data_IF_743774153321
#
_entry.id   IF_743774153321
#
_cell.length_a   1.000
_cell.length_b   1.000
_cell.length_c   1.000
_cell.angle_alpha   90.00
_cell.angle_beta   90.00
_cell.angle_gamma   90.00
#
_symmetry.space_group_name_H-M   'P 1'
#
loop_
_entity.id
_entity.type
_entity.pdbx_description
1 polymer ?
#
# COMPACT_ATOMS: atom_id res chain seq x y z
N UNK A 1 17.35 -6.15 4.11
CA UNK A 1 16.57 -7.36 4.65
C UNK A 1 14.94 -7.58 3.57
N UNK A 2 15.07 -8.36 3.06
CA UNK A 2 14.35 -8.70 1.96
C UNK A 2 12.95 -9.66 3.25
N UNK A 3 12.50 -8.76 4.24
CA UNK A 3 11.18 -9.18 4.35
C UNK A 3 10.16 -9.96 3.12
N UNK A 4 10.55 -11.01 2.61
CA UNK A 4 9.05 -11.51 2.33
C UNK A 4 7.70 -11.47 2.68
N UNK A 5 7.14 -10.67 1.20
CA UNK A 5 5.97 -9.40 1.72
C UNK A 5 4.55 -11.15 2.32
N UNK A 6 5.51 -11.84 3.11
CA UNK A 6 4.35 -13.00 3.90
C UNK A 6 3.69 -12.68 4.77
N UNK A 7 2.82 -12.63 5.30
CA UNK A 7 2.06 -12.50 6.51
C UNK A 7 0.87 -13.13 6.80
N UNK A 8 0.87 -13.86 6.70
CA UNK A 8 -0.26 -15.39 7.47
C UNK A 8 -0.60 -14.96 8.89
N UNK A 9 -1.53 -15.06 9.11
CA UNK A 9 -2.28 -15.21 10.33
C UNK A 9 -1.74 -16.51 11.09
N UNK A 10 -1.19 -16.67 11.34
CA UNK A 10 -1.07 -18.32 11.83
C UNK A 10 -2.28 -19.08 12.51
N UNK A 11 -3.25 -17.52 13.56
CA UNK A 11 -4.27 -18.13 13.88
C UNK A 11 -5.39 -18.63 12.74
N UNK A 12 -5.48 -18.68 11.94
CA UNK A 12 -6.33 -18.82 10.63
C UNK A 12 -5.65 -20.38 9.90
N UNK A 13 -4.48 -20.27 10.02
CA UNK A 13 -3.49 -21.62 9.68
C UNK A 13 -3.99 -23.35 9.98
N UNK A 14 -4.39 -23.82 8.70
CA UNK A 14 -4.97 -25.16 9.09
C UNK A 14 -4.04 -26.22 10.06
N UNK A 15 -3.08 -26.23 9.77
CA UNK A 15 -2.11 -27.04 10.35
C UNK A 15 -1.64 -26.42 11.79
N UNK A 16 -1.40 -25.32 12.06
CA UNK A 16 -1.65 -24.50 13.24
C UNK A 16 -2.87 -25.02 14.03
N UNK A 17 -4.26 -25.06 13.50
CA UNK A 17 -5.35 -25.04 14.21
C UNK A 17 -5.28 -26.12 14.98
N UNK A 18 -4.82 -27.63 13.75
CA UNK A 18 -4.60 -29.07 14.38
C UNK A 18 -3.79 -29.28 15.13
N UNK A 19 -2.34 -28.79 15.28
CA UNK A 19 -1.64 -28.91 16.40
C UNK A 19 -2.22 -28.25 17.71
N UNK A 20 -2.95 -27.25 17.67
CA UNK A 20 -3.90 -26.93 18.83
C UNK A 20 -4.92 -27.71 19.03
N UNK A 21 -6.01 -28.26 18.18
CA UNK A 21 -6.97 -28.49 18.74
C UNK A 21 -6.87 -30.24 19.13
N UNK A 22 -5.77 -30.81 18.39
CA UNK A 22 -6.07 -32.20 18.37
C UNK A 22 -4.49 -32.86 18.76
N UNK A 23 -3.29 -32.09 18.83
CA UNK A 23 -2.30 -32.46 18.95
C UNK A 23 -1.31 -31.25 20.38
N UNK A 24 -2.28 -31.06 21.12
CA UNK A 24 -1.52 -29.86 21.56
C UNK A 24 0.07 -30.07 22.79
N UNK A 25 -0.21 -31.09 22.70
CA UNK A 25 1.26 -32.30 23.75
C UNK A 25 2.59 -31.87 23.18
N UNK A 26 2.36 -31.75 21.43
CA UNK A 26 3.51 -31.19 20.59
C UNK A 26 4.06 -29.49 21.32
N UNK A 27 2.93 -28.77 21.66
CA UNK A 27 3.01 -27.21 21.57
C UNK A 27 3.77 -27.13 23.60
N UNK A 28 3.15 -28.26 23.71
CA UNK A 28 3.05 -27.69 25.57
C UNK A 28 4.56 -28.67 25.66
N UNK A 29 5.58 -29.41 25.03
CA UNK A 29 6.61 -29.89 25.20
C UNK A 29 7.64 -29.12 24.43
N UNK A 30 7.38 -28.64 23.40
CA UNK A 30 8.55 -27.12 22.56
C UNK A 30 8.84 -26.69 23.54
N UNK A 31 8.39 -25.71 24.37
CA UNK A 31 9.53 -25.07 25.49
C UNK A 31 10.14 -25.98 26.43
N UNK A 32 10.12 -27.28 26.59
CA UNK A 32 10.27 -28.03 27.78
C UNK A 32 11.95 -28.37 26.48
N UNK A 33 11.65 -29.01 25.78
CA UNK A 33 12.83 -30.09 25.03
C UNK A 33 13.18 -29.01 24.11
N UNK A 34 13.09 -27.74 23.73
CA UNK A 34 13.62 -26.49 23.00
C UNK A 34 13.34 -27.04 21.63
N UNK A 35 12.23 -27.57 21.21
CA UNK A 35 11.68 -27.92 20.00
C UNK A 35 11.59 -26.41 19.43
N UNK A 36 11.45 -27.19 17.65
CA UNK A 36 11.17 -25.87 17.44
C UNK A 36 9.47 -26.35 16.32
N UNK A 37 8.61 -25.86 16.22
CA UNK A 37 7.64 -26.03 15.76
C UNK A 37 7.61 -25.38 14.15
N UNK A 38 7.57 -25.81 12.78
CA UNK A 38 7.94 -25.85 11.37
C UNK A 38 5.91 -25.61 11.10
N UNK A 39 5.61 -24.47 10.83
CA UNK A 39 4.12 -24.54 10.22
C UNK A 39 4.18 -24.82 8.73
N UNK A 40 4.10 -25.46 7.60
CA UNK A 40 3.87 -24.82 6.41
C UNK A 40 2.75 -23.99 5.88
N UNK A 41 2.62 -23.25 5.23
CA UNK A 41 2.86 -21.81 4.53
C UNK A 41 0.95 -22.85 4.33
N UNK A 42 -0.28 -21.77 5.12
CA UNK A 42 -1.34 -22.26 3.92
C UNK A 42 -1.44 -22.17 2.29
N UNK A 43 -2.44 -23.29 1.93
CA UNK A 43 -1.93 -23.56 0.27
C UNK A 43 -0.59 -24.76 0.00
N UNK A 44 0.37 -24.76 0.51
CA UNK A 44 1.14 -25.62 0.64
C UNK A 44 0.96 -27.14 0.73
N UNK A 45 -0.31 -27.38 1.25
CA UNK A 45 -0.79 -28.49 2.07
C UNK A 45 -2.17 -28.79 1.87
N UNK A 46 -2.52 -29.99 2.12
CA UNK A 46 -4.00 -30.48 1.94
C UNK A 46 -4.81 -31.23 3.08
N UNK A 47 -6.15 -31.81 2.87
CA UNK A 47 -6.52 -32.17 4.11
C UNK A 47 -5.73 -33.73 4.34
N UNK A 48 -5.35 -34.42 3.75
CA UNK A 48 -4.61 -35.67 3.80
C UNK A 48 -3.44 -35.61 4.25
N UNK A 49 -2.79 -34.36 4.30
CA UNK A 49 -1.36 -34.12 5.07
C UNK A 49 -2.00 -33.90 6.38
N UNK A 50 -3.03 -33.22 6.69
CA UNK A 50 -3.79 -32.71 7.91
C UNK A 50 -4.01 -34.10 8.74
N UNK A 51 -4.50 -35.43 7.93
CA UNK A 51 -4.76 -36.51 9.31
C UNK A 51 -3.93 -37.82 9.43
N UNK A 52 -2.26 -37.19 8.76
CA UNK A 52 -1.11 -38.33 8.70
C UNK A 52 -0.38 -37.84 9.93
N UNK A 53 -0.18 -38.92 10.90
CA UNK A 53 0.81 -38.27 12.15
C UNK A 53 2.40 -38.33 11.20
N UNK A 54 2.75 -38.90 10.57
CA UNK A 54 4.47 -39.14 10.55
C UNK A 54 4.32 -38.13 9.11
N UNK A 55 3.57 -36.98 8.69
CA UNK A 55 3.16 -35.85 8.26
C UNK A 55 3.41 -34.36 9.02
N UNK A 56 2.96 -34.66 10.42
CA UNK A 56 3.11 -34.24 11.59
C UNK A 56 3.93 -33.38 12.40
N UNK A 57 4.55 -35.01 12.18
CA UNK A 57 6.01 -35.15 13.13
C UNK A 57 7.41 -34.66 12.50
N UNK A 58 6.98 -35.07 11.24
CA UNK A 58 7.85 -34.23 10.32
C UNK A 58 8.10 -32.91 10.11
N UNK A 59 7.69 -31.84 10.45
CA UNK A 59 7.48 -30.89 11.14
C UNK A 59 7.86 -30.25 12.46
N UNK A 60 8.19 -30.49 12.95
CA UNK A 60 8.91 -30.84 14.65
C UNK A 60 9.70 -31.16 14.82
N UNK A 61 11.21 -29.96 14.52
CA UNK A 61 12.40 -30.39 15.05
C UNK A 61 12.77 -30.67 16.13
N UNK A 62 13.87 -31.05 16.79
CA UNK A 62 14.81 -31.09 18.06
C UNK A 62 15.87 -31.02 17.47
N UNK A 63 16.44 -29.82 18.41
CA UNK A 63 17.41 -29.46 18.14
C UNK A 63 18.97 -30.47 18.63
N UNK A 64 19.94 -30.48 18.10
CA UNK A 64 21.01 -31.12 18.16
C UNK A 64 21.66 -30.78 19.14
N UNK A 65 22.11 -31.56 19.94
CA UNK A 65 22.90 -31.38 21.09
C UNK A 65 24.38 -30.75 21.46
N UNK A 66 25.34 -31.03 20.40
CA UNK A 66 26.20 -30.71 19.89
C UNK A 66 26.22 -28.92 18.93
N UNK A 67 25.11 -28.92 18.41
CA UNK A 67 24.97 -27.62 17.43
C UNK A 67 23.54 -27.32 16.89
N UNK A 68 22.77 -26.71 18.37
CA UNK A 68 21.82 -26.49 18.27
C UNK A 68 20.75 -25.43 17.35
N UNK A 69 22.03 -24.59 17.33
CA UNK A 69 21.33 -23.20 16.39
C UNK A 69 20.92 -23.80 14.58
N UNK A 70 21.88 -24.77 14.70
CA UNK A 70 22.09 -25.03 13.34
C UNK A 70 21.39 -26.59 12.82
N UNK A 71 21.98 -27.49 13.68
CA UNK A 71 21.38 -29.39 13.19
C UNK A 71 20.40 -29.35 14.33
N UNK A 72 19.16 -29.92 12.97
CA UNK A 72 18.28 -31.01 14.02
C UNK A 72 17.51 -31.72 13.30
N UNK A 73 17.44 -32.95 14.10
CA UNK A 73 16.49 -33.61 13.35
C UNK A 73 14.97 -33.57 13.79
N UNK A 74 14.37 -34.04 13.21
CA UNK A 74 12.51 -33.83 13.35
C UNK A 74 11.90 -35.53 13.69
N UNK A 75 10.69 -35.12 14.10
CA UNK A 75 10.61 -36.54 14.72
C UNK A 75 10.44 -37.69 13.74
N UNK A 76 9.86 -37.31 12.80
CA UNK A 76 10.38 -38.47 11.35
C UNK A 76 11.80 -39.03 11.28
N UNK A 77 12.96 -38.34 11.66
CA UNK A 77 13.94 -39.11 12.42
C UNK A 77 14.89 -38.62 11.04
N UNK A 78 14.48 -37.74 10.33
CA UNK A 78 15.08 -36.86 9.37
C UNK A 78 16.11 -35.69 9.63
N UNK A 79 17.54 -35.46 9.39
CA UNK A 79 18.56 -34.89 9.52
C UNK A 79 17.43 -33.32 8.37
N UNK A 80 17.59 -32.59 9.59
CA UNK A 80 17.15 -31.02 8.88
C UNK A 80 18.60 -29.82 9.50
N UNK A 81 19.45 -29.38 8.22
CA UNK A 81 20.31 -28.57 8.61
C UNK A 81 19.43 -26.63 7.88
N UNK A 82 20.15 -26.07 9.11
CA UNK A 82 19.90 -24.53 8.70
C UNK A 82 21.05 -24.24 8.12
N UNK A 83 20.64 -23.19 6.99
CA UNK A 83 21.92 -22.47 6.36
C UNK A 83 21.10 -21.14 6.14
N UNK A 84 21.21 -20.07 6.94
CA UNK A 84 20.81 -18.41 7.28
C UNK A 84 19.29 -18.93 7.46
N UNK A 85 18.20 -18.63 6.51
CA UNK A 85 16.66 -18.66 6.76
C UNK A 85 16.23 -20.07 5.63
N UNK A 86 17.24 -21.13 5.46
CA UNK A 86 17.06 -21.97 4.59
C UNK A 86 16.74 -23.35 5.38
N UNK A 87 15.67 -24.46 5.39
CA UNK A 87 16.30 -25.72 5.83
C UNK A 87 16.32 -26.53 4.89
N UNK A 88 17.32 -27.17 4.90
CA UNK A 88 18.10 -28.36 4.00
C UNK A 88 17.55 -29.55 4.56
N UNK A 89 16.82 -30.37 3.96
CA UNK A 89 16.64 -32.16 4.62
C UNK A 89 16.39 -32.81 3.07
N UNK A 90 16.26 -34.11 3.06
CA UNK A 90 16.15 -35.11 1.72
C UNK A 90 16.32 -34.22 0.65
N UNK A 91 17.17 -33.30 0.33
CA UNK A 91 17.42 -33.20 -1.00
C UNK A 91 16.68 -31.49 -1.39
N UNK A 92 15.50 -31.30 -0.40
CA UNK A 92 14.34 -30.11 -0.41
C UNK A 92 15.50 -29.04 0.37
N UNK A 93 14.96 -27.87 -0.30
CA UNK A 93 15.13 -26.57 0.28
C UNK A 93 14.49 -25.27 0.18
N UNK A 94 13.95 -25.42 1.96
CA UNK A 94 12.88 -24.84 2.25
C UNK A 94 13.24 -23.83 3.23
N UNK A 95 12.35 -22.45 2.46
CA UNK A 95 12.56 -20.94 3.51
C UNK A 95 11.68 -20.85 4.73
N UNK A 96 12.67 -20.25 5.48
CA UNK A 96 11.70 -19.71 6.74
C UNK A 96 11.65 -18.20 6.35
N UNK A 97 10.14 -17.95 6.36
CA UNK A 97 9.05 -16.94 5.82
C UNK A 97 9.35 -15.85 6.96
N UNK A 98 9.06 -16.10 8.38
CA UNK A 98 9.20 -15.73 9.44
C UNK A 98 9.39 -16.31 10.39
N UNK A 99 9.55 -15.50 11.56
CA UNK A 99 9.62 -16.50 13.42
C UNK A 99 8.61 -16.19 13.90
N UNK A 100 8.25 -16.46 15.08
CA UNK A 100 6.96 -15.75 15.62
C UNK A 100 7.01 -17.29 17.19
N UNK A 101 6.94 -15.95 18.38
CA UNK A 101 6.86 -16.43 19.56
C UNK A 101 5.38 -16.66 20.45
N UNK A 102 5.34 -18.00 20.30
CA UNK A 102 3.93 -17.88 21.38
C UNK A 102 4.34 -18.32 23.00
N UNK A 103 3.52 -18.51 23.75
CA UNK A 103 3.13 -18.70 25.05
C UNK A 103 2.10 -20.03 25.24
N UNK A 104 2.89 -20.85 25.85
CA UNK A 104 1.48 -21.82 26.83
C UNK A 104 1.02 -21.31 27.85
N UNK A 105 -0.20 -22.15 28.04
CA UNK A 105 -0.70 -21.61 29.07
C UNK A 105 0.07 -21.18 30.66
N UNK A 106 0.92 -21.94 30.87
CA UNK A 106 2.43 -21.68 32.11
C UNK A 106 2.98 -20.64 31.67
N UNK A 107 3.22 -19.75 30.36
CA UNK A 107 3.79 -18.95 30.48
C UNK A 107 5.39 -18.96 29.83
N UNK A 108 5.62 -20.74 29.92
CA UNK A 108 6.81 -20.85 28.77
C UNK A 108 6.51 -20.48 27.57
N UNK A 109 7.55 -20.23 26.65
CA UNK A 109 7.85 -19.40 25.46
C UNK A 109 8.59 -20.02 24.79
N UNK A 110 7.92 -20.53 23.36
CA UNK A 110 8.71 -21.27 22.37
C UNK A 110 8.26 -20.59 20.79
N UNK A 111 9.11 -21.26 20.41
CA UNK A 111 9.25 -20.92 18.82
C UNK A 111 8.69 -21.39 17.29
N UNK A 112 7.84 -20.87 17.09
CA UNK A 112 7.33 -21.12 15.40
C UNK A 112 8.20 -20.56 14.43
N UNK A 113 8.33 -21.21 13.30
CA UNK A 113 8.90 -21.39 11.93
C UNK A 113 7.80 -21.60 11.05
N UNK A 114 7.19 -20.32 10.60
CA UNK A 114 6.39 -20.41 9.24
C UNK A 114 7.33 -20.85 8.19
N UNK A 115 6.81 -21.52 7.29
CA UNK A 115 8.02 -22.31 6.18
C UNK A 115 7.46 -22.46 4.89
N UNK A 116 7.84 -22.27 3.99
CA UNK A 116 7.29 -22.37 2.21
C UNK A 116 6.82 -23.29 2.05
N UNK A 117 7.29 -24.14 2.31
CA UNK A 117 6.35 -25.32 2.36
C UNK A 117 7.15 -26.40 3.23
N UNK A 118 6.39 -28.03 3.28
CA UNK A 118 6.05 -28.76 4.10
C UNK A 118 8.35 -29.14 4.14
N UNK A 119 8.41 -30.28 5.22
CA UNK A 119 9.86 -30.65 5.51
C UNK A 119 9.98 -31.81 4.30
N UNK A 120 8.88 -32.24 4.28
CA UNK A 120 8.46 -33.68 3.76
C UNK A 120 8.10 -33.68 2.48
N UNK A 121 8.32 -35.18 1.61
CA UNK A 121 7.58 -35.17 0.34
C UNK A 121 6.04 -34.99 0.15
N UNK A 122 5.39 -34.58 -0.51
CA UNK A 122 3.98 -34.25 -0.15
C UNK A 122 3.40 -34.75 -1.49
N UNK A 123 4.34 -35.74 -2.38
CA UNK A 123 3.70 -36.66 -3.69
C UNK A 123 2.75 -37.67 -3.32
N UNK A 124 3.09 -38.46 -2.03
CA UNK A 124 2.28 -39.38 -1.88
C UNK A 124 1.01 -38.86 -0.88
N UNK A 125 0.68 -37.09 -0.98
CA UNK A 125 -0.62 -36.65 -0.34
C UNK A 125 -1.49 -36.24 -1.26
N UNK A 126 -0.87 -36.27 -2.69
CA UNK A 126 -1.20 -35.89 -3.89
C UNK A 126 -1.10 -34.41 -4.23
N UNK A 127 -0.09 -33.79 -3.80
CA UNK A 127 0.46 -32.70 -3.87
C UNK A 127 1.65 -32.76 -4.65
N UNK A 128 1.61 -32.36 -6.15
CA UNK A 128 3.06 -32.48 -6.83
C UNK A 128 3.25 -30.88 -6.73
N UNK A 129 4.05 -30.17 -5.62
CA UNK A 129 4.72 -29.09 -5.61
C UNK A 129 5.43 -28.94 -6.63
N UNK A 130 5.15 -29.05 -8.33
CA UNK A 130 6.07 -28.55 -8.83
C UNK A 130 7.03 -27.51 -8.61
N UNK A 131 8.31 -27.48 -9.09
CA UNK A 131 9.58 -26.40 -8.39
C UNK A 131 9.18 -24.89 -9.24
N UNK A 132 8.33 -24.69 -9.99
CA UNK A 132 7.66 -22.75 -9.88
C UNK A 132 6.14 -23.06 -8.92
N UNK A 133 5.62 -23.89 -8.65
CA UNK A 133 4.66 -23.73 -7.43
C UNK A 133 4.85 -23.67 -6.03
N UNK A 134 5.17 -24.15 -6.05
CA UNK A 134 5.96 -24.16 -4.28
C UNK A 134 6.91 -22.95 -4.05
N UNK A 135 7.20 -22.42 -5.30
CA UNK A 135 7.83 -20.92 -4.78
C UNK A 135 7.19 -20.03 -4.39
N UNK A 136 7.38 -19.43 -3.56
CA UNK A 136 6.78 -17.61 -3.20
C UNK A 136 7.18 -16.68 -4.50
N UNK A 137 6.54 -16.71 -5.44
CA UNK A 137 6.86 -15.33 -6.02
C UNK A 137 6.44 -14.45 -5.59
N UNK A 138 6.90 -13.21 -5.91
CA UNK A 138 6.27 -12.17 -5.42
C UNK A 138 6.23 -11.01 -6.79
N UNK A 139 5.49 -10.54 -7.27
CA UNK A 139 5.21 -9.70 -8.26
C UNK A 139 6.27 -8.54 -8.12
N UNK A 140 7.12 -7.83 -8.37
CA UNK A 140 7.93 -6.73 -8.27
C UNK A 140 8.01 -5.87 -9.58
N UNK A 141 7.46 -6.33 -10.36
CA UNK A 141 7.53 -5.82 -11.79
C UNK A 141 6.42 -6.56 -12.89
N UNK A 142 5.73 -5.62 -13.53
CA UNK A 142 5.25 -5.99 -15.01
C UNK A 142 6.07 -7.44 -15.51
N UNK A 143 7.67 -7.63 -15.78
CA UNK A 143 7.99 -8.66 -16.05
C UNK A 143 7.58 -9.85 -15.29
N UNK A 144 7.52 -9.78 -14.40
CA UNK A 144 7.12 -10.67 -12.82
C UNK A 144 5.70 -11.37 -13.18
N UNK A 145 4.93 -10.01 -13.15
CA UNK A 145 3.30 -10.37 -13.78
C UNK A 145 3.44 -11.13 -15.17
N UNK A 146 4.17 -10.75 -16.17
CA UNK A 146 3.82 -11.56 -17.48
C UNK A 146 4.47 -13.34 -16.93
N UNK A 147 5.70 -13.06 -16.43
CA UNK A 147 6.61 -14.52 -16.31
C UNK A 147 4.92 -15.56 -15.27
N UNK A 148 4.47 -14.60 -14.13
CA UNK A 148 3.39 -15.47 -13.18
C UNK A 148 2.35 -15.68 -14.18
N UNK A 149 1.79 -15.16 -15.28
CA UNK A 149 0.76 -15.05 -15.95
C UNK A 149 0.67 -16.20 -16.66
N UNK A 150 2.39 -16.46 -17.08
CA UNK A 150 2.03 -17.27 -18.11
C UNK A 150 2.63 -18.58 -17.26
N UNK A 151 2.97 -18.79 -16.49
CA UNK A 151 3.43 -20.21 -15.70
C UNK A 151 1.74 -20.59 -14.90
N UNK A 152 1.11 -19.95 -14.41
CA UNK A 152 0.08 -20.46 -13.83
C UNK A 152 -1.21 -19.93 -14.46
N UNK A 153 -1.32 -19.98 -15.66
CA UNK A 153 -2.44 -19.37 -16.29
C UNK A 153 -2.83 -21.08 -17.39
N UNK A 154 -1.10 -20.99 -18.22
CA UNK A 154 -1.28 -21.99 -19.08
C UNK A 154 -1.55 -21.74 -20.13
N UNK A 155 -3.02 -21.62 -20.40
CA UNK A 155 -3.20 -21.47 -21.88
C UNK A 155 -2.39 -19.89 -22.77
N UNK A 156 -1.90 -19.97 -23.89
CA UNK A 156 -1.46 -18.64 -24.15
C UNK A 156 -2.27 -17.66 -24.92
N UNK A 157 -3.47 -18.29 -24.60
CA UNK A 157 -4.68 -17.22 -25.33
C UNK A 157 -5.32 -16.35 -24.35
N UNK A 158 -5.07 -16.11 -23.31
CA UNK A 158 -5.15 -15.12 -21.69
C UNK A 158 -4.54 -14.13 -22.13
N UNK A 159 -3.36 -13.89 -22.84
CA UNK A 159 -2.92 -12.54 -22.77
C UNK A 159 -3.94 -11.74 -23.91
N UNK A 160 -4.42 -12.76 -25.22
CA UNK A 160 -4.77 -12.05 -26.87
C UNK A 160 -6.36 -11.58 -25.58
N UNK A 161 -6.76 -13.01 -24.81
CA UNK A 161 -8.17 -12.57 -24.93
C UNK A 161 -8.26 -11.13 -23.59
N UNK A 162 -7.04 -10.73 -22.82
CA UNK A 162 -7.13 -9.66 -21.78
C UNK A 162 -6.80 -8.72 -22.60
N UNK A 163 -5.90 -8.43 -23.73
CA UNK A 163 -5.91 -7.44 -24.52
C UNK A 163 -6.94 -6.86 -25.61
N UNK A 164 -8.06 -8.18 -25.83
CA UNK A 164 -9.47 -7.71 -26.22
C UNK A 164 -10.13 -7.18 -25.94
N UNK A 165 -10.38 -7.62 -24.19
CA UNK A 165 -11.37 -6.74 -23.73
C UNK A 165 -10.76 -5.02 -22.98
N UNK A 166 -9.25 -4.71 -22.76
CA UNK A 166 -8.55 -3.75 -22.48
C UNK A 166 -8.78 -3.10 -24.09
N UNK A 167 -9.08 -3.57 -25.57
CA UNK A 167 -9.29 -2.36 -26.31
C UNK A 167 -10.92 -2.51 -26.76
N UNK A 168 -11.57 -3.23 -26.52
CA UNK A 168 -13.27 -2.86 -26.34
C UNK A 168 -13.29 -1.70 -25.72
N UNK A 169 -13.19 -1.92 -24.30
CA UNK A 169 -13.19 -0.55 -23.51
C UNK A 169 -12.61 0.33 -23.47
N UNK A 170 -11.47 0.06 -24.70
CA UNK A 170 -10.68 1.48 -24.95
C UNK A 170 -11.40 2.10 -26.25
N UNK A 171 -12.12 1.53 -26.98
CA UNK A 171 -13.06 1.85 -27.83
C UNK A 171 -14.52 2.32 -27.66
N UNK A 172 -14.93 1.49 -27.10
CA UNK A 172 -16.02 2.29 -25.82
C UNK A 172 -16.33 4.09 -25.28
N UNK A 173 -15.27 3.93 -24.74
CA UNK A 173 -14.37 5.16 -23.55
C UNK A 173 -13.85 5.80 -24.74
N UNK A 174 -13.27 6.30 -26.08
CA UNK A 174 -12.86 7.01 -26.56
C UNK A 174 -13.64 8.65 -26.57
N UNK A 175 -14.62 8.71 -26.07
CA UNK A 175 -15.39 10.43 -26.01
C UNK A 175 -15.07 10.57 -24.66
N UNK A 176 -14.20 11.69 -24.62
CA UNK A 176 -13.79 12.34 -23.06
C UNK A 176 -15.25 13.15 -22.71
N UNK A 177 -15.98 13.49 -23.73
CA UNK A 177 -17.25 14.64 -23.87
C UNK A 177 -17.54 14.06 -22.26
N UNK A 178 -17.78 14.99 -21.17
CA UNK A 178 -18.15 15.30 -20.06
C UNK A 178 -17.10 13.54 -18.60
N UNK A 179 -16.21 13.43 -19.09
CA UNK A 179 -15.29 13.37 -18.16
C UNK A 179 -15.88 13.15 -16.39
N UNK A 180 -16.14 12.21 -16.16
CA UNK A 180 -16.05 12.02 -14.87
C UNK A 180 -15.52 10.95 -14.22
N UNK A 181 -14.22 10.91 -13.30
CA UNK A 181 -13.35 10.04 -13.03
C UNK A 181 -14.02 9.45 -12.28
N UNK A 182 -14.85 9.29 -11.08
CA UNK A 182 -15.47 8.18 -10.31
C UNK A 182 -16.38 7.20 -11.34
N UNK A 183 -16.97 7.74 -12.36
CA UNK A 183 -17.95 7.02 -13.07
C UNK A 183 -16.50 5.47 -13.79
N UNK A 184 -15.57 6.76 -14.58
CA UNK A 184 -14.40 5.68 -15.27
C UNK A 184 -13.75 4.98 -14.25
N UNK A 185 -13.56 4.94 -12.76
CA UNK A 185 -12.91 4.41 -12.12
C UNK A 185 -13.86 2.91 -11.82
N UNK A 186 -15.24 3.75 -11.68
CA UNK A 186 -16.11 1.93 -11.52
C UNK A 186 -16.08 1.11 -12.42
N UNK A 187 -15.99 1.28 -13.99
CA UNK A 187 -16.15 1.16 -14.93
C UNK A 187 -14.70 0.52 -15.22
N UNK A 188 -13.76 0.88 -14.86
CA UNK A 188 -12.11 -0.08 -14.89
C UNK A 188 -12.34 -0.71 -13.43
N UNK A 189 -12.77 -0.66 -12.70
CA UNK A 189 -12.68 -1.80 -11.63
C UNK A 189 -13.86 -3.02 -12.11
N UNK A 190 -14.66 -2.95 -13.17
CA UNK A 190 -15.41 -3.90 -14.23
C UNK A 190 -14.76 -4.86 -15.22
N UNK A 191 -13.79 -3.82 -15.72
CA UNK A 191 -12.98 -4.54 -16.86
C UNK A 191 -11.79 -5.18 -15.92
N UNK A 192 -11.37 -4.76 -15.00
CA UNK A 192 -10.71 -5.49 -14.54
C UNK A 192 -11.14 -7.11 -13.66
N UNK A 193 -12.46 -6.94 -12.82
CA UNK A 193 -13.13 -8.34 -13.07
C UNK A 193 -13.54 -9.16 -14.15
N UNK A 194 -13.50 -8.61 -15.27
CA UNK A 194 -13.31 -9.56 -16.08
C UNK A 194 -12.20 -9.99 -16.51
N UNK A 195 -11.02 -9.49 -16.23
CA UNK A 195 -9.78 -9.90 -16.55
C UNK A 195 -9.47 -10.90 -15.64
N UNK A 196 -9.88 -11.12 -14.70
CA UNK A 196 -9.44 -11.98 -13.49
C UNK A 196 -10.56 -13.03 -13.97
N UNK A 197 -11.65 -12.64 -14.07
CA UNK A 197 -12.90 -13.91 -14.78
C UNK A 197 -11.77 -15.18 -16.19
N UNK A 198 -11.26 -14.06 -16.95
CA UNK A 198 -10.57 -14.50 -17.58
C UNK A 198 -9.43 -15.73 -17.57
N UNK A 199 -8.55 -15.59 -16.77
CA UNK A 199 -7.44 -16.14 -15.70
C UNK A 199 -8.77 -17.57 -15.16
N UNK A 200 -9.16 -16.97 -14.31
CA UNK A 200 -10.28 -18.02 -13.30
C UNK A 200 -10.94 -19.27 -14.41
N UNK A 201 -10.69 -18.83 -15.65
CA UNK A 201 -11.52 -19.93 -16.04
C UNK A 201 -10.74 -21.23 -16.01
N UNK A 202 -8.81 -21.31 -15.68
CA UNK A 202 -8.46 -22.31 -15.16
C UNK A 202 -8.99 -22.92 -13.95
N UNK A 203 -9.71 -24.04 -13.81
CA UNK A 203 -10.40 -24.36 -12.84
C UNK A 203 -9.22 -24.94 -11.74
N UNK A 204 -8.16 -25.25 -11.98
CA UNK A 204 -7.48 -26.03 -11.25
C UNK A 204 -6.53 -24.93 -10.46
N UNK A 205 -6.25 -23.37 -11.13
CA UNK A 205 -6.06 -22.62 -10.91
C UNK A 205 -7.20 -21.75 -9.42
N UNK A 206 -8.22 -21.33 -10.06
CA UNK A 206 -9.07 -20.94 -9.18
C UNK A 206 -9.09 -22.31 -7.93
N UNK A 207 -9.62 -23.56 -7.85
CA UNK A 207 -9.35 -24.32 -6.77
C UNK A 207 -8.36 -23.93 -5.89
N UNK A 208 -7.09 -23.97 -6.16
CA UNK A 208 -5.84 -23.21 -5.38
C UNK A 208 -5.86 -21.94 -5.44
N UNK A 209 -6.25 -21.32 -5.58
CA UNK A 209 -6.45 -19.40 -5.18
C UNK A 209 -7.72 -19.56 -3.93
N UNK A 210 -8.76 -20.75 -3.68
CA UNK A 210 -9.07 -20.92 -2.62
C UNK A 210 -8.82 -21.42 -1.44
N UNK A 211 -7.42 -21.84 -1.16
CA UNK A 211 -6.71 -22.40 -0.24
C UNK A 211 -5.34 -21.78 0.07
N UNK A 212 -4.75 -20.89 -0.82
CA UNK A 212 -3.83 -20.50 -1.18
C UNK A 212 -3.88 -18.72 -1.24
N UNK A 213 -3.88 -17.87 -0.35
CA UNK A 213 -4.54 -16.30 0.04
C UNK A 213 -3.39 -15.81 -0.63
N UNK A 214 -2.12 -16.13 -0.31
CA UNK A 214 -0.67 -15.59 -1.30
C UNK A 214 -0.59 -15.73 -2.63
N UNK A 215 -1.10 -16.84 -3.01
CA UNK A 215 -0.96 -17.39 -4.60
C UNK A 215 -2.46 -16.49 -5.18
N UNK A 216 -3.43 -16.42 -4.82
CA UNK A 216 -4.73 -15.38 -4.66
C UNK A 216 -4.20 -14.09 -4.90
N UNK A 217 -3.37 -13.51 -3.89
CA UNK A 217 -3.55 -12.19 -4.00
C UNK A 217 -2.37 -11.99 -5.23
N UNK A 218 -1.62 -12.71 -5.38
CA UNK A 218 -0.78 -12.97 -6.61
C UNK A 218 -0.92 -12.89 -8.23
N UNK A 219 -2.24 -13.48 -8.12
CA UNK A 219 -3.34 -13.32 -9.38
C UNK A 219 -3.54 -12.03 -9.47
N UNK A 220 -4.38 -11.41 -8.52
CA UNK A 220 -4.88 -10.53 -8.32
C UNK A 220 -3.94 -9.21 -8.96
N UNK A 221 -2.55 -9.13 -8.30
CA UNK A 221 -1.59 -8.20 -8.75
C UNK A 221 -1.19 -8.32 -9.99
N UNK A 222 -0.71 -9.38 -10.40
CA UNK A 222 -0.87 -9.69 -11.95
C UNK A 222 -1.41 -9.54 -12.72
N UNK A 223 -3.09 -9.41 -12.86
CA UNK A 223 -4.04 -9.37 -13.95
C UNK A 223 -4.08 -7.81 -13.58
N UNK A 224 -3.95 -6.93 -12.92
CA UNK A 224 -3.97 -5.60 -12.17
C UNK A 224 -2.65 -5.04 -13.22
N UNK A 225 -1.65 -5.47 -12.69
CA UNK A 225 -0.48 -5.07 -13.32
C UNK A 225 -0.19 -5.12 -15.02
N UNK A 226 -0.73 -6.35 -15.16
CA UNK A 226 -1.23 -6.63 -16.81
C UNK A 226 -1.92 -5.87 -17.53
N UNK A 227 -3.11 -5.74 -17.05
CA UNK A 227 -4.41 -5.27 -17.28
C UNK A 227 -3.55 -3.36 -17.55
N UNK A 228 -3.32 -2.85 -16.48
CA UNK A 228 -2.91 -1.19 -16.53
C UNK A 228 -1.56 -0.89 -17.62
N UNK A 229 -0.63 -1.73 -17.68
CA UNK A 229 0.14 -1.75 -18.66
C UNK A 229 -0.62 -1.05 -20.35
N UNK A 230 -1.59 -1.77 -20.32
CA UNK A 230 -2.26 -1.86 -21.77
C UNK A 230 -3.61 -0.14 -21.73
N UNK A 231 -3.77 -0.11 -20.47
CA UNK A 231 -4.28 0.52 -20.36
C UNK A 231 -3.83 2.10 -20.08
N UNK A 232 -2.61 1.74 -19.62
CA UNK A 232 -2.19 3.23 -18.95
C UNK A 232 -2.38 4.64 -20.25
N UNK A 233 -2.25 4.39 -21.40
CA UNK A 233 -2.12 5.85 -22.33
C UNK A 233 -3.28 6.72 -22.35
N UNK A 234 -4.34 5.10 -22.26
CA UNK A 234 -5.64 5.98 -21.92
C UNK A 234 -6.02 6.71 -20.84
N UNK A 235 -5.95 5.73 -20.11
CA UNK A 235 -6.24 5.99 -18.54
C UNK A 235 -5.48 7.71 -18.50
N UNK A 236 -4.33 7.56 -18.67
CA UNK A 236 -3.03 8.86 -18.42
C UNK A 236 -4.36 10.10 -19.52
N UNK A 237 -4.63 10.14 -20.15
CA UNK A 237 -5.57 11.08 -21.24
C UNK A 237 -6.60 11.56 -20.51
N UNK A 238 -7.70 9.91 -20.23
CA UNK A 238 -8.51 10.44 -18.97
C UNK A 238 -8.40 11.20 -17.84
N UNK A 239 -7.25 11.10 -17.09
CA UNK A 239 -7.20 11.71 -15.73
C UNK A 239 -6.39 13.03 -16.03
N UNK A 240 -5.83 13.43 -17.06
CA UNK A 240 -5.33 14.48 -17.41
C UNK A 240 -6.63 15.48 -17.92
N UNK A 241 -7.42 15.30 -18.71
CA UNK A 241 -8.71 15.93 -18.82
C UNK A 241 -9.56 16.20 -17.65
N UNK A 242 -9.59 15.41 -17.13
CA UNK A 242 -10.46 15.43 -15.53
C UNK A 242 -9.94 16.36 -14.57
N UNK A 243 -8.36 16.67 -14.46
CA UNK A 243 -7.45 17.54 -13.91
C UNK A 243 -6.98 18.47 -14.27
N UNK A 244 -7.51 18.99 -15.63
CA UNK A 244 -6.48 19.93 -16.44
C UNK A 244 -6.82 20.97 -15.35
N UNK A 245 -7.36 21.77 -15.21
CA UNK A 245 -7.00 23.17 -14.06
C UNK A 245 -6.29 22.94 -13.04
N UNK A 246 -6.20 21.89 -12.22
CA UNK A 246 -5.35 21.37 -10.80
C UNK A 246 -3.73 20.93 -11.65
N UNK A 247 -3.49 19.91 -12.81
CA UNK A 247 -2.35 19.93 -13.59
C UNK A 247 -1.52 21.69 -13.82
N UNK A 248 -2.12 22.54 -14.46
CA UNK A 248 -2.05 23.61 -14.98
C UNK A 248 -1.89 24.88 -13.76
N UNK A 249 -2.09 24.76 -12.89
CA UNK A 249 -2.22 25.41 -11.51
C UNK A 249 -1.29 24.42 -10.58
N UNK A 250 -0.66 23.78 -10.69
CA UNK A 250 -0.01 23.12 -9.64
C UNK A 250 1.78 23.50 -10.18
N UNK A 251 1.52 22.94 -11.72
CA UNK A 251 2.67 23.13 -12.99
C UNK A 251 3.36 24.52 -12.89
N UNK A 252 2.32 25.40 -12.43
CA UNK A 252 2.95 27.19 -12.52
C UNK A 252 3.28 27.15 -11.20
N UNK A 253 2.79 26.66 -9.52
CA UNK A 253 3.25 26.69 -8.83
C UNK A 253 5.19 26.26 -8.21
N UNK A 254 5.13 24.53 -9.34
CA UNK A 254 6.38 24.46 -9.43
C UNK A 254 7.43 25.35 -9.76
N UNK A 255 7.23 26.28 -11.05
CA UNK A 255 8.28 26.67 -12.10
C UNK A 255 7.72 28.46 -10.74
N UNK A 256 7.29 29.06 -10.51
CA UNK A 256 7.42 29.78 -9.49
C UNK A 256 8.40 29.36 -8.39
N UNK A 257 8.05 28.37 -8.02
CA UNK A 257 9.47 27.37 -6.46
C UNK A 257 10.51 27.09 -7.49
N UNK A 258 10.75 27.12 -8.35
CA UNK A 258 12.24 26.93 -9.11
C UNK A 258 13.64 27.22 -8.65
N UNK A 259 13.66 28.44 -7.75
CA UNK A 259 14.67 28.79 -7.52
C UNK A 259 14.86 28.46 -6.20
N UNK A 260 13.67 27.58 -4.99
CA UNK A 260 13.93 27.53 -4.00
C UNK A 260 15.60 26.58 -3.77
N UNK A 261 16.25 26.89 -2.88
CA UNK A 261 17.55 26.31 -2.32
C UNK A 261 17.24 25.66 -0.62
N UNK A 262 17.80 24.60 -0.63
CA UNK A 262 17.82 23.94 0.24
C UNK A 262 18.22 24.47 1.94
N UNK A 263 18.70 25.65 1.85
CA UNK A 263 18.46 26.25 3.14
C UNK A 263 17.52 26.72 3.65
N UNK A 264 16.82 27.00 2.61
CA UNK A 264 15.16 27.46 2.76
C UNK A 264 14.27 26.55 3.69
N UNK A 265 14.25 24.91 3.63
CA UNK A 265 13.48 24.19 4.52
C UNK A 265 13.91 23.42 5.44
N UNK A 266 15.22 24.29 6.29
CA UNK A 266 15.77 23.94 7.11
C UNK A 266 16.51 22.32 7.42
N UNK A 267 16.68 21.98 6.45
CA UNK A 267 17.47 20.79 6.19
C UNK A 267 18.53 20.37 6.49
N UNK A 268 19.31 19.49 6.73
CA UNK A 268 20.36 19.00 7.65
C UNK A 268 21.58 19.04 6.14
N UNK A 269 22.06 19.28 6.04
CA UNK A 269 23.60 19.80 5.15
C UNK A 269 24.00 17.94 4.81
N UNK A 270 23.68 16.99 5.39
CA UNK A 270 23.73 15.77 5.06
C UNK A 270 22.38 15.23 4.36
N UNK A 271 21.61 15.56 3.67
CA UNK A 271 20.65 15.46 2.94
C UNK A 271 21.07 16.32 1.47
N UNK A 272 22.29 16.56 1.36
CA UNK A 272 22.89 16.86 -0.04
C UNK A 272 22.99 16.33 -1.04
N UNK A 273 23.83 15.49 -0.30
CA UNK A 273 24.39 13.75 -1.12
C UNK A 273 23.46 13.29 -1.66
N UNK A 274 22.32 13.08 -0.57
CA UNK A 274 21.07 12.02 -0.67
C UNK A 274 20.26 12.74 -2.19
N UNK A 275 19.82 14.23 -2.30
CA UNK A 275 19.24 14.69 -2.86
C UNK A 275 19.28 14.14 -4.57
N UNK A 276 20.24 14.10 -5.02
CA UNK A 276 20.88 13.76 -6.66
C UNK A 276 19.79 11.85 -6.91
N UNK A 277 20.22 11.57 -5.93
CA UNK A 277 19.54 9.63 -6.28
C UNK A 277 18.16 9.75 -6.09
N UNK A 278 17.52 10.17 -4.64
CA UNK A 278 16.06 10.79 -4.52
C UNK A 278 15.51 11.45 -5.41
N UNK A 279 16.09 12.32 -6.62
CA UNK A 279 15.32 12.72 -7.39
C UNK A 279 15.27 11.78 -8.22
N UNK A 280 16.67 10.90 -8.66
CA UNK A 280 16.93 9.93 -10.04
C UNK A 280 15.78 9.26 -10.05
N UNK A 281 15.16 8.49 -8.29
CA UNK A 281 14.36 7.97 -8.50
C UNK A 281 12.74 8.41 -8.51
N UNK A 282 12.53 9.40 -8.14
CA UNK A 282 11.26 9.97 -8.38
C UNK A 282 10.66 10.45 -9.76
N UNK A 283 12.21 10.68 -10.58
CA UNK A 283 12.04 11.10 -12.04
C UNK A 283 11.34 9.73 -12.89
N UNK A 284 11.88 8.46 -12.26
CA UNK A 284 11.78 7.22 -12.75
C UNK A 284 9.81 7.03 -12.90
N UNK A 285 9.17 8.01 -11.89
CA UNK A 285 7.64 7.61 -11.77
C UNK A 285 6.97 8.01 -12.76
N UNK A 286 7.34 8.99 -13.56
CA UNK A 286 6.78 9.13 -14.57
C UNK A 286 6.51 8.28 -16.03
N UNK A 287 7.23 7.54 -15.76
CA UNK A 287 8.21 6.52 -16.92
C UNK A 287 7.32 5.50 -16.67
N UNK A 288 6.82 5.02 -15.62
CA UNK A 288 6.04 3.78 -15.01
C UNK A 288 4.80 3.24 -15.07
N UNK A 289 4.30 2.47 -15.83
CA UNK A 289 2.78 2.42 -16.25
C UNK A 289 2.26 1.58 -15.53
N UNK A 290 2.62 1.24 -14.81
CA UNK A 290 1.52 0.19 -13.43
C UNK A 290 1.75 0.76 -12.05
N UNK A 291 1.21 0.38 -11.25
CA UNK A 291 0.86 1.06 -9.71
C UNK A 291 2.19 0.64 -9.27
N UNK A 292 2.31 -1.27 -9.29
CA UNK A 292 3.41 -1.65 -8.81
C UNK A 292 5.14 -1.10 -9.26
N UNK A 293 4.93 -0.64 -10.27
CA UNK A 293 6.77 0.02 -10.69
C UNK A 293 6.63 1.50 -10.55
N UNK A 294 5.59 2.11 -10.17
CA UNK A 294 5.54 3.60 -9.21
C UNK A 294 5.73 3.49 -7.50
N UNK A 295 5.01 2.68 -7.07
CA UNK A 295 5.06 2.25 -6.23
C UNK A 295 6.58 2.21 -5.64
N UNK A 296 7.23 1.32 -6.49
CA UNK A 296 8.48 0.95 -5.82
C UNK A 296 9.55 1.85 -6.28
N UNK A 297 9.18 2.58 -7.03
CA UNK A 297 10.00 3.93 -7.31
C UNK A 297 9.73 4.97 -5.99
N UNK A 298 8.96 5.07 -5.64
CA UNK A 298 8.76 5.87 -4.04
C UNK A 298 9.45 4.58 -2.64
N UNK A 299 8.92 3.77 -3.14
CA UNK A 299 9.98 2.78 -2.14
C UNK A 299 11.20 2.95 -2.04
N UNK A 300 11.81 2.93 -3.38
CA UNK A 300 13.44 3.27 -3.30
C UNK A 300 14.15 4.64 -3.14
N UNK A 301 13.27 5.70 -3.21
CA UNK A 301 13.06 6.76 -2.70
C UNK A 301 13.14 7.01 -1.28
N UNK A 302 12.45 6.55 -0.35
CA UNK A 302 12.14 6.42 0.71
C UNK A 302 13.18 5.78 1.36
N UNK A 303 13.89 4.75 0.96
CA UNK A 303 14.52 3.73 1.36
C UNK A 303 16.03 4.63 1.43
N UNK A 304 16.13 5.49 0.17
CA UNK A 304 17.46 6.36 0.33
C UNK A 304 17.68 7.04 1.25
N UNK A 305 16.44 7.62 1.53
CA UNK A 305 16.21 8.86 2.58
C UNK A 305 16.77 7.98 4.10
N UNK A 306 16.02 6.99 4.04
CA UNK A 306 16.43 6.51 5.30
C UNK A 306 17.99 5.38 5.55
N UNK A 307 18.34 5.32 4.56
CA UNK A 307 20.15 4.56 4.18
C UNK A 307 20.82 5.80 4.94
N UNK A 308 20.88 7.05 4.38
CA UNK A 308 22.32 8.58 4.64
C UNK A 308 22.37 7.95 5.86
N UNK A 309 21.43 7.57 6.40
CA UNK A 309 21.86 7.65 8.35
C UNK A 309 22.72 6.70 8.76
N UNK A 310 22.48 5.40 8.18
CA UNK A 310 23.47 4.16 8.22
C UNK A 310 24.77 4.12 8.21
N UNK A 311 25.13 4.98 7.37
CA UNK A 311 26.60 5.06 7.23
C UNK A 311 27.38 4.03 6.17
N UNK A 312 28.85 3.91 5.85
CA UNK A 312 28.55 2.10 5.28
C UNK A 312 29.32 1.35 7.03
N UNK A 313 28.85 0.03 6.19
CA UNK A 313 28.91 -0.88 7.51
C UNK A 313 30.00 -0.71 7.55
N UNK A 314 30.76 -0.36 8.37
CA UNK A 314 32.45 -0.87 9.00
C UNK A 314 31.51 -1.40 9.89
N UNK A 315 32.11 -3.47 10.08
CA UNK A 315 32.36 -4.46 10.78
C UNK A 315 33.24 -3.98 11.86
N UNK A 316 32.50 -3.00 12.73
CA UNK A 316 33.68 -2.77 14.23
C UNK A 316 32.64 -3.11 14.90
N UNK A 317 32.82 -4.40 16.03
CA UNK A 317 32.66 -4.64 17.09
C UNK A 317 33.33 -3.52 17.94
N UNK A 318 32.20 -2.58 18.73
CA UNK A 318 32.46 -1.77 19.61
C UNK A 318 31.51 -0.52 20.01
N UNK A 319 31.04 -1.01 21.46
CA UNK A 319 29.85 -0.64 21.58
C UNK A 319 29.80 1.36 22.06
N UNK A 320 28.32 1.92 20.96
CA UNK A 320 27.57 2.51 21.64
C UNK A 320 28.66 4.59 20.94
N UNK A 321 27.97 4.45 19.81
CA UNK A 321 28.25 5.85 19.49
C UNK A 321 26.57 6.37 19.36
N UNK A 322 26.64 7.75 20.36
CA UNK A 322 25.50 8.33 20.39
C UNK A 322 25.56 9.09 18.75
N UNK A 323 23.78 8.94 19.04
CA UNK A 323 23.30 10.19 17.39
C UNK A 323 23.44 9.13 16.18
N UNK A 324 22.96 7.85 16.35
CA UNK A 324 22.12 8.16 14.80
C UNK A 324 20.79 8.21 14.86
N UNK A 325 20.34 9.76 14.68
CA UNK A 325 19.06 9.98 14.28
C UNK A 325 18.26 9.62 13.51
N UNK A 326 17.67 8.21 13.30
CA UNK A 326 16.43 8.01 11.91
C UNK A 326 16.07 9.02 11.66
N UNK A 327 15.48 8.89 10.00
CA UNK A 327 15.03 10.16 9.68
C UNK A 327 13.52 10.20 10.30
N UNK A 328 12.97 11.49 11.03
CA UNK A 328 11.67 12.03 10.71
C UNK A 328 10.87 12.25 9.86
N UNK A 329 9.79 12.29 9.95
CA UNK A 329 8.73 12.89 9.34
C UNK A 329 9.05 14.59 8.85
N UNK A 330 9.74 15.24 9.48
CA UNK A 330 10.29 16.33 9.87
C UNK A 330 11.07 16.55 9.07
N UNK A 331 12.41 15.68 8.58
CA UNK A 331 13.33 15.51 7.79
C UNK A 331 12.86 15.02 6.43
N UNK A 332 11.83 13.66 6.11
CA UNK A 332 11.56 13.24 4.80
C UNK A 332 10.38 14.72 4.05
N UNK A 333 9.53 14.97 4.68
CA UNK A 333 8.63 15.64 3.92
C UNK A 333 9.24 16.72 3.56
N UNK A 334 10.18 17.92 4.57
CA UNK A 334 11.00 18.92 3.74
C UNK A 334 11.91 18.50 2.69
N UNK A 335 12.24 17.39 2.41
CA UNK A 335 13.45 16.94 1.93
C UNK A 335 12.70 15.90 0.37
N UNK A 336 11.38 15.68 0.63
CA UNK A 336 10.74 15.44 -0.68
C UNK A 336 10.05 16.35 -1.39
N UNK A 337 9.88 17.83 -0.75
CA UNK A 337 9.37 18.95 -1.02
C UNK A 337 9.86 19.50 -1.71
N UNK A 338 11.06 19.79 -1.45
CA UNK A 338 12.43 19.84 -2.30
C UNK A 338 12.70 19.50 -3.81
N UNK A 339 12.79 17.53 -3.61
CA UNK A 339 13.31 17.22 -4.22
C UNK A 339 12.00 17.19 -5.91
N UNK A 340 10.53 17.38 -4.97
CA UNK A 340 9.56 17.22 -6.38
C UNK A 340 9.57 18.90 -7.02
N UNK A 341 9.76 19.28 -6.37
CA UNK A 341 9.83 20.96 -6.58
C UNK A 341 11.35 20.47 -8.21
N UNK A 342 12.07 20.05 -7.43
CA UNK A 342 13.35 20.14 -8.15
C UNK A 342 13.72 18.95 -9.47
N UNK A 343 12.40 17.96 -9.68
CA UNK A 343 12.30 17.01 -10.35
C UNK A 343 11.93 18.03 -12.03
N UNK A 344 11.18 18.75 -11.36
CA UNK A 344 10.57 19.57 -13.27
C UNK A 344 9.59 18.80 -13.58
N UNK A 345 8.97 17.74 -13.25
CA UNK A 345 7.69 17.11 -13.68
C UNK A 345 6.69 17.72 -13.80
N UNK A 346 6.15 17.52 -14.92
CA UNK A 346 4.34 17.92 -15.09
C UNK A 346 3.48 17.41 -14.57
N UNK A 347 3.64 15.85 -14.53
CA UNK A 347 2.92 15.00 -14.50
C UNK A 347 2.74 14.33 -13.37
N UNK A 348 2.90 15.46 -12.12
CA UNK A 348 2.59 14.99 -10.61
C UNK A 348 1.16 14.76 -10.28
N UNK A 349 0.66 15.58 -10.60
CA UNK A 349 -1.01 15.41 -10.38
C UNK A 349 -2.06 14.26 -10.70
N UNK A 350 -1.59 13.82 -12.22
CA UNK A 350 -1.71 12.54 -13.00
C UNK A 350 -1.14 11.54 -12.36
N UNK A 351 0.23 11.39 -12.15
CA UNK A 351 1.32 10.07 -11.08
C UNK A 351 0.48 9.77 -9.60
N UNK A 352 0.22 10.87 -9.00
CA UNK A 352 -0.64 11.07 -7.66
C UNK A 352 -2.28 10.23 -7.84
N UNK A 353 -2.77 10.86 -9.04
CA UNK A 353 -4.33 10.64 -8.88
C UNK A 353 -4.44 9.06 -9.42
N UNK A 354 -3.47 8.56 -10.07
CA UNK A 354 -2.92 7.13 -10.86
C UNK A 354 -3.01 6.28 -9.76
N UNK A 355 -1.83 6.64 -8.51
CA UNK A 355 -1.84 5.88 -7.50
C UNK A 355 -2.80 5.41 -6.75
N UNK A 356 -3.69 6.99 -6.00
CA UNK A 356 -4.39 6.86 -5.39
C UNK A 356 -6.37 6.32 -5.94
N UNK A 357 -6.16 6.51 -6.87
CA UNK A 357 -7.56 6.20 -7.35
C UNK A 357 -7.56 4.57 -8.55
N UNK A 358 -6.67 4.15 -8.86
CA UNK A 358 -6.16 3.17 -9.76
C UNK A 358 -5.22 1.62 -9.02
N UNK A 359 -5.24 1.89 -7.96
CA UNK A 359 -5.05 0.28 -7.20
C UNK A 359 -6.32 -0.44 -6.89
N UNK A 360 -6.50 -1.35 -8.29
CA UNK A 360 -7.72 -2.11 -7.88
C UNK A 360 -7.50 -3.21 -6.85
N UNK A 361 -6.30 -4.10 -6.58
CA UNK A 361 -6.36 -5.26 -6.08
C UNK A 361 -6.36 -4.97 -4.70
N UNK A 362 -6.47 -3.32 -4.11
CA UNK A 362 -6.57 -2.56 -2.58
C UNK A 362 -8.05 -2.43 -1.99
N UNK A 363 -8.73 -1.97 -3.56
CA UNK A 363 -10.16 -1.61 -3.78
C UNK A 363 -10.94 -3.04 -3.65
N UNK A 364 -10.74 -3.78 -4.35
CA UNK A 364 -11.52 -5.36 -3.91
C UNK A 364 -11.11 -6.32 -2.77
N UNK A 365 -10.17 -5.32 -1.97
CA UNK A 365 -10.38 -5.99 -0.35
C UNK A 365 -10.77 -5.15 0.62
N UNK A 366 -12.39 -5.20 0.65
CA UNK A 366 -13.07 -4.78 2.02
C UNK A 366 -12.88 -5.06 3.00
N UNK A 367 -11.94 -6.27 3.13
CA UNK A 367 -11.44 -7.42 4.41
C UNK A 367 -10.90 -7.28 4.82
N UNK A 368 -9.54 -6.41 4.62
CA UNK A 368 -8.34 -6.45 5.49
C UNK A 368 -8.14 -5.40 6.49
N UNK A 369 -7.79 -5.62 7.91
CA UNK A 369 -7.25 -4.41 8.56
C UNK A 369 -5.75 -3.76 8.18
N UNK A 370 -5.02 -4.20 6.77
CA UNK A 370 -3.86 -3.32 6.32
C UNK A 370 -4.53 -2.34 5.45
N UNK A 371 -5.07 -1.55 5.42
CA UNK A 371 -5.41 0.10 4.88
C UNK A 371 -4.37 0.56 5.46
N UNK A 372 -3.40 0.30 6.37
CA UNK A 372 -2.00 0.91 6.99
C UNK A 372 -0.70 0.38 6.11
N UNK A 373 -0.15 0.15 4.97
CA UNK A 373 0.59 -0.66 4.48
C UNK A 373 1.84 0.49 4.78
N UNK A 374 2.85 -0.30 4.24
CA UNK A 374 4.23 1.11 3.74
C UNK A 374 3.86 1.60 2.19
N UNK A 375 3.27 1.14 1.62
CA UNK A 375 2.94 1.88 -0.07
C UNK A 375 1.81 3.20 0.52
N UNK A 376 0.88 2.49 1.26
CA UNK A 376 -0.21 3.59 1.70
C UNK A 376 0.77 5.06 2.41
N UNK A 377 1.59 4.64 3.48
CA UNK A 377 2.27 5.96 4.19
C UNK A 377 3.12 6.85 3.22
N UNK A 378 3.76 5.87 1.97
CA UNK A 378 4.27 6.88 1.34
C UNK A 378 3.54 7.16 0.09
N UNK A 379 2.57 7.28 -0.49
CA UNK A 379 1.19 7.51 -0.70
C UNK A 379 0.77 8.80 -0.32
N UNK A 380 0.27 8.27 0.67
CA UNK A 380 -0.04 9.57 1.39
C UNK A 380 0.94 10.75 1.67
N UNK A 381 2.05 10.31 2.15
CA UNK A 381 2.94 11.39 2.03
C UNK A 381 3.86 11.98 1.21
N UNK A 382 3.05 11.51 -0.39
CA UNK A 382 3.14 11.75 -1.56
C UNK A 382 2.10 13.20 -1.70
N UNK A 383 1.19 12.71 -1.32
CA UNK A 383 -0.05 13.88 -1.40
C UNK A 383 0.11 14.77 -0.75
N UNK A 384 0.65 14.61 0.85
CA UNK A 384 0.62 15.72 1.51
C UNK A 384 2.02 16.79 1.14
N UNK A 385 3.22 16.11 0.84
CA UNK A 385 3.78 16.94 -0.36
C UNK A 385 3.21 17.67 -1.41
N UNK A 386 2.51 17.34 -2.12
CA UNK A 386 2.09 17.51 -3.54
C UNK A 386 1.11 18.69 -3.04
N UNK A 387 -0.20 18.65 -2.32
CA UNK A 387 -0.72 19.71 -1.43
C UNK A 387 -0.17 20.59 -1.17
N UNK A 388 1.30 20.71 0.21
CA UNK A 388 1.78 21.79 0.28
C UNK A 388 2.27 22.34 -0.36
N UNK A 389 2.81 22.12 -1.74
CA UNK A 389 3.40 22.45 -2.97
C UNK A 389 2.33 23.47 -3.74
N UNK A 390 0.89 23.16 -3.72
CA UNK A 390 -0.11 23.50 -4.01
C UNK A 390 -0.38 25.18 -3.65
N UNK A 391 -0.43 24.50 -1.82
CA UNK A 391 -0.78 26.03 -0.95
C UNK A 391 0.35 27.05 -0.91
N UNK A 392 1.69 26.35 -1.13
CA UNK A 392 2.58 27.47 -1.09
C UNK A 392 2.79 28.88 -2.13
N UNK A 393 1.94 28.36 -2.91
CA UNK A 393 1.69 29.85 -4.14
C UNK A 393 0.69 30.13 -3.39
N UNK A 394 -0.03 30.35 -2.35
CA UNK A 394 -0.73 30.91 -2.03
C UNK A 394 -0.16 32.10 -0.65
N UNK A 395 1.40 31.96 0.08
CA UNK A 395 2.16 32.01 0.89
C UNK A 395 3.01 32.69 -0.16
N UNK A 396 3.60 32.54 -1.09
CA UNK A 396 4.76 33.37 -1.60
C UNK A 396 4.15 34.67 -2.61
N UNK A 397 2.45 33.99 -3.00
CA UNK A 397 1.96 35.31 -3.85
C UNK A 397 1.63 36.32 -2.94
N UNK A 398 1.28 36.29 -1.42
CA UNK A 398 1.11 37.05 -0.76
C UNK A 398 2.60 37.90 -0.06
N UNK A 399 3.32 36.96 -0.22
CA UNK A 399 4.70 37.75 -0.20
C UNK A 399 5.22 38.34 -0.61
N UNK A 400 4.54 38.72 -2.01
CA UNK A 400 5.45 39.35 -3.39
C UNK A 400 4.24 40.29 -4.12
N UNK A 401 2.76 40.69 -2.99
CA UNK A 401 2.15 41.54 -3.10
C UNK A 401 1.51 41.33 -4.61
N UNK A 402 1.44 39.83 -4.90
CA UNK A 402 0.39 39.88 -6.44
C UNK A 402 -0.86 38.77 -5.66
N UNK A 403 -1.58 39.73 -5.79
CA UNK A 403 -3.08 39.41 -5.70
C UNK A 403 -3.88 38.57 -6.71
N UNK A 404 -3.37 36.98 -6.35
CA UNK A 404 -4.16 35.97 -7.59
C UNK A 404 -5.95 35.62 -7.07
N UNK A 405 -6.38 36.69 -6.51
CA UNK A 405 -7.62 36.73 -6.60
C UNK A 405 -8.18 38.02 -7.61
N UNK A 406 -9.07 38.30 -8.38
CA UNK A 406 -9.62 39.33 -9.49
C UNK A 406 -10.01 40.13 -7.63
N UNK A 407 -9.33 41.34 -7.66
CA UNK A 407 -10.02 42.51 -7.26
C UNK A 407 -10.94 42.87 -7.74
N UNK A 408 -12.15 42.36 -8.07
CA UNK A 408 -13.31 42.77 -8.36
C UNK A 408 -14.08 43.85 -6.51
N UNK A 409 -13.76 44.82 -6.83
CA UNK A 409 -14.53 45.80 -5.84
C UNK A 409 -14.66 45.00 -4.89
N UNK A 410 -13.63 44.67 -4.10
CA UNK A 410 -14.45 44.13 -2.23
C UNK A 410 -14.23 45.80 -0.99
N UNK A 411 -15.20 45.85 -1.56
CA UNK A 411 -15.90 47.01 -0.33
C UNK A 411 -16.84 45.45 0.46
N UNK A 412 -16.21 44.55 1.43
CA UNK A 412 -16.69 43.94 2.02
C UNK A 412 -17.68 43.94 2.37
N UNK A 413 -18.92 43.49 2.19
CA UNK A 413 -20.01 43.91 2.57
C UNK A 413 -20.42 43.33 3.69
N UNK A 414 -21.00 43.47 4.45
CA UNK A 414 -21.21 43.23 6.04
C UNK A 414 -22.09 41.32 5.61
N UNK A 415 -22.18 40.72 6.94
CA UNK A 415 -22.49 39.46 6.53
C UNK A 415 -24.25 39.69 6.38
N UNK A 416 -24.28 40.71 6.62
CA UNK A 416 -26.30 40.86 6.40
C UNK A 416 -26.13 40.85 5.04
N UNK A 417 -25.58 41.28 4.22
CA UNK A 417 -25.75 41.48 2.50
C UNK A 417 -24.71 40.07 1.69
N UNK A 418 -24.65 39.22 2.38
CA UNK A 418 -23.95 38.30 1.80
C UNK A 418 -25.30 37.06 1.79
N UNK A 419 -25.01 36.39 0.91
CA UNK A 419 -25.36 35.36 0.19
C UNK A 419 -25.12 34.17 -0.06
N UNK A 420 -24.56 32.75 1.03
CA UNK A 420 -23.47 31.84 0.50
C UNK A 420 -24.03 30.89 -0.22
N UNK A 421 -23.68 30.17 -1.50
CA UNK A 421 -23.90 29.10 -2.38
C UNK A 421 -23.95 27.53 -1.08
N UNK A 422 -22.71 27.58 -0.19
CA UNK A 422 -22.34 26.24 0.23
C UNK A 422 -21.69 26.71 1.45
N UNK A 423 -21.68 25.44 2.51
CA UNK A 423 -20.86 26.08 3.50
C UNK A 423 -19.05 25.66 3.57
N UNK A 424 -18.13 25.38 2.16
CA UNK A 424 -17.23 26.03 2.05
C UNK A 424 -16.87 27.42 1.41
N UNK A 425 -17.97 28.36 1.15
CA UNK A 425 -17.88 29.59 0.66
C UNK A 425 -18.08 30.24 1.69
N UNK A 426 -18.82 29.90 2.72
CA UNK A 426 -19.02 30.39 4.48
C UNK A 426 -18.11 30.46 4.92
N UNK A 427 -17.15 28.94 5.03
CA UNK A 427 -15.95 28.92 5.54
C UNK A 427 -14.32 29.51 5.32
N UNK A 428 -14.58 29.76 3.80
CA UNK A 428 -13.55 30.50 3.38
C UNK A 428 -13.98 32.01 3.16
N UNK A 429 -15.01 32.68 3.76
CA UNK A 429 -15.68 33.89 4.29
C UNK A 429 -14.85 34.02 5.67
N UNK A 430 -15.60 33.23 6.54
CA UNK A 430 -15.06 33.43 7.93
C UNK A 430 -13.24 33.44 8.34
N UNK A 431 -12.98 32.22 7.32
CA UNK A 431 -11.44 32.58 7.76
C UNK A 431 -10.93 33.88 7.16
N UNK A 432 -11.28 34.24 6.17
CA UNK A 432 -11.05 35.75 5.65
C UNK A 432 -11.03 36.59 6.55
N UNK A 433 -12.02 36.59 7.35
CA UNK A 433 -12.29 37.87 8.75
C UNK A 433 -11.33 37.15 9.36
N UNK A 434 -11.24 36.24 10.06
CA UNK A 434 -10.20 35.98 11.04
C UNK A 434 -8.99 35.84 10.70
N UNK A 435 -8.24 35.99 9.16
CA UNK A 435 -7.57 36.65 8.61
C UNK A 435 -7.08 38.21 8.93
N UNK A 436 -8.33 38.60 8.84
CA UNK A 436 -8.02 40.06 8.49
C UNK A 436 -8.13 40.94 9.70
N UNK A 437 -8.70 40.39 11.02
CA UNK A 437 -8.66 40.44 12.64
C UNK A 437 -10.21 41.36 12.34
N UNK A 438 -10.90 41.09 11.71
CA UNK A 438 -12.11 41.54 11.51
C UNK A 438 -13.05 41.35 12.80
N UNK A 439 -12.95 41.25 14.02
CA UNK A 439 -13.28 40.83 15.35
C UNK A 439 -14.99 41.29 15.42
N UNK A 440 -15.26 42.28 15.30
CA UNK A 440 -16.56 43.33 15.33
C UNK A 440 -17.93 42.24 14.37
N UNK A 441 -16.99 41.81 13.25
CA UNK A 441 -18.20 41.26 11.80
C UNK A 441 -18.01 39.56 12.08
N UNK A 442 -17.04 39.07 12.91
CA UNK A 442 -17.20 37.71 13.36
C UNK A 442 -17.89 37.72 14.45
N UNK A 443 -17.98 38.24 15.62
CA UNK A 443 -18.87 38.61 16.95
C UNK A 443 -20.34 38.63 16.02
N UNK A 444 -20.85 39.50 15.19
CA UNK A 444 -21.60 39.85 14.94
C UNK A 444 -22.41 38.68 13.60
N UNK A 445 -21.41 37.82 13.10
CA UNK A 445 -21.88 36.24 13.02
C UNK A 445 -22.35 35.24 13.86
N UNK A 446 -21.43 35.60 15.20
CA UNK A 446 -21.83 34.40 16.24
C UNK A 446 -23.24 34.90 16.89
N UNK A 447 -23.29 36.07 16.93
CA UNK A 447 -24.13 37.01 17.76
C UNK A 447 -25.55 36.51 17.11
N UNK A 448 -25.68 36.72 15.40
CA UNK A 448 -26.55 36.28 14.52
C UNK A 448 -27.23 34.43 14.31
N UNK A 449 -25.93 33.68 14.54
CA UNK A 449 -26.20 32.21 14.68
C UNK A 449 -26.77 32.35 16.05
N UNK A 450 -26.28 32.69 17.57
CA UNK A 450 -27.35 32.82 18.65
C UNK A 450 -28.96 33.43 18.44
N UNK A 451 -28.86 34.56 17.95
CA UNK A 451 -29.95 35.29 17.52
C UNK A 451 -31.07 34.54 17.05
N UNK A 452 -30.53 34.07 16.23
CA UNK A 452 -31.74 33.51 14.72
C UNK A 452 -31.75 31.82 14.43
N UNK A 453 -31.15 31.16 16.54
CA UNK A 453 -31.49 30.17 16.58
C UNK A 453 -33.06 29.73 16.44
N UNK A 454 -33.83 30.38 16.21
CA UNK A 454 -34.98 30.53 16.22
C UNK A 454 -35.90 30.44 15.31
N UNK A 455 -35.29 31.39 13.76
CA UNK A 455 -36.04 31.73 12.81
C UNK A 455 -35.19 31.03 11.23
N UNK A 456 -34.20 30.15 11.70
CA UNK A 456 -33.93 29.80 10.21
C UNK A 456 -34.81 28.39 9.71
N UNK A 457 -35.06 27.62 11.30
CA UNK A 457 -35.63 26.23 11.18
C UNK A 457 -37.20 26.61 9.88
N UNK A 458 -37.66 28.03 9.28
CA UNK A 458 -39.15 27.51 8.44
C UNK A 458 -38.93 26.77 6.96
N UNK A 459 -37.88 26.69 6.55
CA UNK A 459 -37.99 25.87 5.69
C UNK A 459 -37.90 24.41 5.50
N UNK A 460 -37.62 24.05 6.92
CA UNK A 460 -37.01 21.86 7.02
C UNK A 460 -37.79 21.99 8.23
N UNK A 461 -38.88 20.97 7.42
CA UNK A 461 -39.49 20.57 9.27
C UNK A 461 -38.57 19.09 9.51
N UNK A 462 -37.06 19.79 9.71
CA UNK A 462 -36.51 18.57 10.73
C UNK A 462 -35.65 19.67 12.08
N UNK A 463 -35.76 18.64 12.85
CA UNK A 463 -34.89 19.43 13.96
C UNK A 463 -33.68 20.17 13.81
N UNK A 464 -33.17 19.37 13.05
CA UNK A 464 -31.75 19.73 12.60
C UNK A 464 -31.32 18.80 10.85
N UNK A 465 -30.14 19.73 9.87
CA UNK A 465 -30.02 19.49 8.94
C UNK A 465 -29.89 17.50 8.29
N UNK A 466 -29.75 16.68 9.17
CA UNK A 466 -29.16 15.38 9.61
C UNK A 466 -30.32 14.73 9.97
N UNK A 467 -31.19 14.77 10.27
CA UNK A 467 -32.09 14.04 11.48
C UNK A 467 -33.04 13.20 10.84
N UNK A 468 -33.36 12.33 10.86
CA UNK A 468 -34.16 11.27 10.36
C UNK A 468 -34.89 9.99 11.47
N UNK A 469 -35.63 11.27 12.33
CA UNK A 469 -36.72 10.64 13.21
C UNK A 469 -38.32 10.82 12.82
N UNK A 470 -38.68 9.69 13.30
CA UNK A 470 -40.09 9.22 12.92
C UNK A 470 -40.81 10.57 12.66
N UNK A 471 -40.95 11.80 13.34
CA UNK A 471 -41.37 13.00 14.20
C UNK A 471 -41.12 13.76 12.79
N UNK A 472 -40.30 13.38 11.88
CA UNK A 472 -39.24 14.18 10.89
C UNK A 472 -39.73 13.74 9.72
N UNK A 473 -39.90 12.81 9.24
CA UNK A 473 -40.59 11.76 8.06
C UNK A 473 -42.07 11.80 8.09
N UNK A 474 -42.98 12.41 8.30
CA UNK A 474 -44.69 12.58 8.74
C UNK A 474 -44.92 13.89 7.43
#
# INVERSE_FOLDING_TARGET
MDAQQYDEDLSQNLFFRKLQLDHQIFLDTAPIEGWIVCIPRSGSINEKCLTDQEFLLAQILVPNEELPETHFTNLSCADVRLNGRQLLTGGLKVTILFEELFYTKDGLKYKIWCIERPLCDTRPYGLVLDDDFGKLITIRKLQDAVEFIRTVAKPRYVFSKIDAAVQTFIKHRSSFLNCNLKLYKEDVKKLYINCLEIILQNRKLKDRCQRDAHLKRNVKIAVETYMMDKLYDHLREVITVCHQDQVESFNKTIRNLSDIHVSELSLRRSYADVIPAVKKELLRVDDCRTAVDKINCLKRAFEIIAREQAGPRVVTTAKGSPDQKLATADDVIPLLIFVVIKTGLTNWIMNLTFLKEFQLNEATQAAQKDKFGQSSYMITTLEAVIVYISCCSIERSQRLGIDLMPREDMQMKRFSEMTFRNADQFLNYLFTLMKNNEEDEILEIFQDFNNNGQTVISQYKKCHPLCVCSKCES
#
